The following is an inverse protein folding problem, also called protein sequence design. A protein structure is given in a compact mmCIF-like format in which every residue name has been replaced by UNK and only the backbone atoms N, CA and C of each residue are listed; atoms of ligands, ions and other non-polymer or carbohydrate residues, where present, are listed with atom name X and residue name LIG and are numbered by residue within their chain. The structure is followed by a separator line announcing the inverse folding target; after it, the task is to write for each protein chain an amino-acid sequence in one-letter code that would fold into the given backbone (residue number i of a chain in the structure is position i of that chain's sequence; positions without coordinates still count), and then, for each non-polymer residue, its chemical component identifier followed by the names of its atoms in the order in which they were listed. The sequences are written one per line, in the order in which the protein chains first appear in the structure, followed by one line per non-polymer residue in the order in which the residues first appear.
data_IF_188417610702
#
_entry.id   IF_188417610702
#
_cell.length_a   1.000
_cell.length_b   1.000
_cell.length_c   1.000
_cell.angle_alpha   90.00
_cell.angle_beta   90.00
_cell.angle_gamma   90.00
#
_symmetry.space_group_name_H-M   'P 1'
#
loop_
_entity.id
_entity.type
_entity.pdbx_description
1 polymer ?
#
# COMPACT_ATOMS: atom_id res chain seq x y z
N UNK A 1 -11.78 7.51 4.38
CA UNK A 1 -12.58 6.71 5.00
C UNK A 1 -11.51 4.98 5.19
N UNK A 2 -11.28 4.67 6.42
CA UNK A 2 -10.53 3.29 6.77
C UNK A 2 -11.82 2.34 7.21
N UNK A 3 -11.98 1.23 6.21
CA UNK A 3 -12.33 -0.30 6.70
C UNK A 3 -11.40 -0.93 7.42
N UNK A 4 -11.85 -1.42 8.62
CA UNK A 4 -10.72 -2.46 9.50
C UNK A 4 -11.55 -3.06 9.98
N UNK A 5 -10.99 -3.73 11.07
CA UNK A 5 -11.51 -4.50 12.37
C UNK A 5 -10.63 -4.20 13.74
N UNK A 6 -11.02 -3.76 15.03
CA UNK A 6 -10.55 -3.60 16.11
C UNK A 6 -10.99 -4.55 17.04
N UNK A 7 -10.30 -4.79 17.84
CA UNK A 7 -10.77 -5.31 19.36
C UNK A 7 -11.45 -4.06 19.96
N UNK A 8 -12.06 -4.74 21.25
CA UNK A 8 -12.93 -3.63 21.97
C UNK A 8 -11.97 -3.84 23.29
N UNK A 9 -10.68 -3.44 23.11
CA UNK A 9 -9.28 -3.43 23.80
C UNK A 9 -8.87 -1.86 23.73
N UNK A 10 -7.97 -1.33 24.90
CA UNK A 10 -7.04 -0.16 24.98
C UNK A 10 -6.29 0.09 23.17
N UNK A 11 -5.53 -1.05 23.22
CA UNK A 11 -4.63 -0.59 21.55
C UNK A 11 -6.14 0.08 20.56
N UNK A 12 -6.87 -0.51 20.48
CA UNK A 12 -8.20 -0.23 19.50
C UNK A 12 -8.74 0.63 19.78
N UNK A 13 -9.18 1.38 21.33
CA UNK A 13 -9.51 2.96 21.13
C UNK A 13 -8.68 3.99 20.95
N UNK A 14 -7.14 3.42 21.73
CA UNK A 14 -6.14 4.27 20.65
C UNK A 14 -5.55 4.58 19.50
N UNK A 15 -5.97 3.43 19.06
CA UNK A 15 -5.11 3.59 17.43
C UNK A 15 -6.86 4.39 16.66
N UNK A 16 -7.91 4.47 16.98
CA UNK A 16 -9.19 4.69 16.09
C UNK A 16 -9.04 6.64 16.74
N UNK A 17 -8.96 6.66 17.78
CA UNK A 17 -7.96 8.18 18.37
C UNK A 17 -7.47 8.51 17.35
N UNK A 18 -6.35 8.07 17.20
CA UNK A 18 -5.39 8.90 16.43
C UNK A 18 -5.16 8.88 14.81
N UNK A 19 -6.03 7.82 14.55
CA UNK A 19 -6.04 7.83 13.17
C UNK A 19 -7.61 8.48 12.94
N UNK A 20 -8.26 9.17 13.71
CA UNK A 20 -9.25 10.28 13.45
C UNK A 20 -8.96 11.32 13.53
N UNK A 21 -8.27 11.58 14.63
CA UNK A 21 -6.98 13.04 14.96
C UNK A 21 -6.08 13.14 13.59
N UNK A 22 -5.62 12.24 12.75
CA UNK A 22 -4.55 12.19 11.46
C UNK A 22 -5.97 12.57 10.63
N UNK A 23 -7.57 13.01 10.75
CA UNK A 23 -8.28 13.48 9.52
C UNK A 23 -9.11 12.33 9.36
N UNK A 24 -8.67 10.61 9.02
CA UNK A 24 -9.58 9.60 8.77
C UNK A 24 -11.07 9.57 9.48
N UNK A 25 -11.67 9.29 8.43
CA UNK A 25 -12.90 8.72 8.86
C UNK A 25 -12.67 7.37 9.12
N UNK A 26 -13.13 7.23 10.40
CA UNK A 26 -13.13 5.36 11.00
C UNK A 26 -14.35 5.08 11.48
N UNK A 27 -15.63 5.70 10.95
CA UNK A 27 -17.01 5.41 11.32
C UNK A 27 -17.15 3.49 10.61
N UNK A 28 -16.71 3.50 10.02
CA UNK A 28 -16.52 1.77 8.95
C UNK A 28 -15.19 1.10 9.97
N UNK A 29 -14.83 1.42 11.16
CA UNK A 29 -14.33 -0.08 11.67
C UNK A 29 -14.57 -0.29 12.40
N UNK A 30 -14.81 -1.68 12.75
CA UNK A 30 -15.56 -2.70 12.92
C UNK A 30 -15.21 -3.16 14.37
N UNK A 31 -15.87 -3.21 15.34
CA UNK A 31 -15.19 -3.18 16.80
C UNK A 31 -15.82 -4.75 17.25
N UNK A 32 -14.90 -5.67 17.39
CA UNK A 32 -15.14 -6.86 17.68
C UNK A 32 -15.15 -7.57 19.12
N UNK A 33 -15.53 -7.75 19.65
CA UNK A 33 -15.97 -8.50 21.29
C UNK A 33 -14.99 -9.94 21.09
N UNK A 34 -14.46 -10.03 22.00
CA UNK A 34 -13.51 -11.55 22.43
C UNK A 34 -12.34 -11.58 21.26
N UNK A 35 -11.85 -10.22 20.45
CA UNK A 35 -10.70 -10.56 19.50
C UNK A 35 -9.64 -9.27 20.35
N UNK A 36 -8.69 -9.24 20.12
CA UNK A 36 -7.58 -8.09 20.51
C UNK A 36 -7.49 -7.22 19.38
N UNK A 37 -7.46 -6.40 19.33
CA UNK A 37 -6.83 -4.90 18.45
C UNK A 37 -5.59 -5.95 17.58
N UNK A 38 -4.93 -5.86 16.13
CA UNK A 38 -4.13 -6.03 15.56
C UNK A 38 -2.61 -5.56 15.95
N UNK A 39 -1.59 -6.65 16.53
CA UNK A 39 -0.59 -5.79 16.92
C UNK A 39 1.23 -5.92 16.32
N UNK A 40 1.32 -5.18 15.72
CA UNK A 40 3.31 -5.56 15.44
C UNK A 40 4.24 -5.05 16.07
N UNK A 41 5.18 -5.74 16.35
CA UNK A 41 5.96 -5.82 17.34
C UNK A 41 7.43 -6.12 16.64
N UNK A 42 8.18 -5.09 16.10
CA UNK A 42 9.99 -5.09 15.73
C UNK A 42 10.52 -5.26 16.45
N UNK A 43 11.84 -5.74 16.88
CA UNK A 43 13.19 -5.28 17.04
C UNK A 43 14.27 -5.04 16.04
N UNK A 44 14.94 -4.10 15.99
CA UNK A 44 15.96 -3.67 15.16
C UNK A 44 16.91 -4.09 16.01
N UNK A 45 18.35 -3.55 15.50
CA UNK A 45 19.26 -3.14 15.62
C UNK A 45 19.83 -1.94 15.21
N UNK A 46 21.12 -1.37 16.05
CA UNK A 46 21.30 0.20 16.12
C UNK A 46 21.45 0.58 14.44
N UNK A 47 21.83 -0.34 13.47
CA UNK A 47 21.65 0.13 12.05
C UNK A 47 20.29 -0.07 11.49
N UNK A 48 19.21 -0.27 12.03
CA UNK A 48 17.71 -0.13 12.04
C UNK A 48 17.13 -1.36 11.21
N UNK A 49 17.68 -2.37 10.85
CA UNK A 49 17.53 -3.38 10.56
C UNK A 49 16.40 -4.10 11.45
N UNK A 50 15.50 -4.86 11.08
CA UNK A 50 14.39 -5.81 11.59
C UNK A 50 15.54 -7.45 11.99
N UNK A 51 15.93 -7.34 13.01
CA UNK A 51 15.86 -8.76 13.70
C UNK A 51 15.25 -9.78 13.70
N UNK A 52 13.91 -9.08 14.24
CA UNK A 52 13.16 -10.27 14.98
C UNK A 52 11.59 -8.86 14.64
N UNK A 53 10.84 -9.92 13.96
CA UNK A 53 9.28 -9.35 13.78
C UNK A 53 8.04 -10.11 14.43
N UNK A 54 7.02 -9.83 15.44
CA UNK A 54 6.22 -10.70 15.78
C UNK A 54 5.08 -10.25 15.73
N UNK A 55 3.78 -10.39 14.57
CA UNK A 55 2.86 -9.95 14.79
C UNK A 55 1.50 -10.77 14.95
N UNK A 56 0.41 -10.37 15.38
CA UNK A 56 -0.63 -10.87 15.47
C UNK A 56 -1.88 -10.19 14.75
N UNK A 57 -1.97 -10.67 13.76
CA UNK A 57 -3.10 -9.94 12.65
C UNK A 57 -4.51 -10.67 12.54
N UNK A 58 -4.42 -12.05 13.47
CA UNK A 58 -6.00 -12.68 13.04
C UNK A 58 -6.85 -11.84 12.98
N UNK A 59 -7.58 -10.60 13.74
CA UNK A 59 -8.86 -10.08 13.67
C UNK A 59 -9.07 -9.48 12.14
N UNK A 60 -7.75 -9.55 11.63
CA UNK A 60 -8.55 -9.05 10.11
C UNK A 60 -8.72 -10.03 9.27
N UNK A 61 -8.74 -11.45 9.42
CA UNK A 61 -9.45 -12.47 8.86
C UNK A 61 -11.02 -12.28 9.73
N UNK A 62 -11.44 -11.79 10.55
CA UNK A 62 -12.54 -11.01 10.67
C UNK A 62 -13.66 -10.27 9.93
N UNK A 63 -12.99 -9.79 8.86
CA UNK A 63 -13.13 -8.90 7.92
C UNK A 63 -14.07 -9.84 6.50
N UNK A 64 -14.80 -10.59 6.73
CA UNK A 64 -15.44 -11.25 6.31
C UNK A 64 -16.56 -10.52 4.92
N UNK A 65 -17.15 -10.96 4.23
CA UNK A 65 -18.07 -10.55 3.47
C UNK A 65 -19.26 -9.84 3.40
N UNK A 66 -19.72 -10.28 4.62
CA UNK A 66 -20.77 -9.83 5.18
C UNK A 66 -20.70 -8.96 6.15
N UNK A 67 -19.52 -8.68 7.10
CA UNK A 67 -19.07 -7.93 7.86
C UNK A 67 -18.84 -6.83 6.94
N UNK A 68 -18.22 -6.70 5.79
CA UNK A 68 -17.66 -6.09 4.77
C UNK A 68 -18.69 -5.14 4.31
N UNK A 69 -19.86 -5.87 4.02
CA UNK A 69 -21.12 -5.55 2.91
C UNK A 69 -22.14 -3.88 3.95
N UNK A 70 -21.66 -3.86 5.05
CA UNK A 70 -22.17 -2.64 5.77
C UNK A 70 -21.09 -1.40 5.09
N UNK A 71 -19.97 -1.47 4.47
CA UNK A 71 -19.53 -0.25 3.88
C UNK A 71 -19.58 -0.05 2.40
N UNK A 72 -20.96 -1.32 1.78
CA UNK A 72 -20.86 -1.46 0.68
C UNK A 72 -20.79 -0.19 -0.31
N UNK A 73 -22.35 0.63 0.30
CA UNK A 73 -22.28 1.71 -0.82
C UNK A 73 -20.77 2.96 -0.29
N UNK A 74 -20.73 2.91 0.33
CA UNK A 74 -19.32 3.98 0.40
C UNK A 74 -18.24 3.21 -0.36
N UNK A 75 -17.57 1.77 -0.35
CA UNK A 75 -16.84 1.46 -1.36
C UNK A 75 -17.53 1.51 -2.46
N UNK A 76 -18.76 1.61 -3.06
CA UNK A 76 -19.18 1.99 -4.61
C UNK A 76 -19.08 3.25 -5.38
N UNK A 77 -19.36 4.35 -3.72
CA UNK A 77 -19.13 5.66 -4.26
C UNK A 77 -17.72 5.96 -4.28
N UNK A 78 -16.58 5.90 -3.62
CA UNK A 78 -15.58 5.96 -3.95
C UNK A 78 -14.74 6.34 -5.01
N UNK A 79 -13.79 7.37 -4.85
CA UNK A 79 -13.31 7.32 -6.36
C UNK A 79 -11.96 6.86 -6.40
N UNK A 80 -11.40 5.91 -5.11
CA UNK A 80 -10.36 5.01 -5.84
C UNK A 80 -10.31 4.51 -4.68
N UNK A 81 -10.28 2.71 -4.86
CA UNK A 81 -10.21 2.06 -3.22
C UNK A 81 -9.12 1.37 -3.23
N UNK A 82 -8.39 1.55 -1.91
CA UNK A 82 -7.11 0.99 -1.83
C UNK A 82 -7.03 -0.19 -0.49
N UNK A 83 -6.85 -1.69 -1.07
CA UNK A 83 -6.47 -2.93 -0.37
C UNK A 83 -5.62 -3.39 -0.14
N UNK A 84 -4.88 -4.00 1.33
CA UNK A 84 -3.79 -4.81 1.36
C UNK A 84 -4.18 -5.90 0.90
N UNK A 85 -3.24 -6.93 1.27
CA UNK A 85 -3.00 -8.44 1.06
C UNK A 85 -3.18 -9.08 2.56
N UNK A 86 -3.55 -8.34 4.22
CA UNK A 86 -3.90 -8.76 4.99
C UNK A 86 -5.22 -9.53 4.84
N UNK A 87 -6.22 -8.46 3.79
CA UNK A 87 -7.65 -9.65 3.63
C UNK A 87 -7.66 -10.88 3.39
N UNK A 88 -8.59 -11.72 3.64
CA UNK A 88 -8.72 -12.89 3.33
C UNK A 88 -9.51 -12.93 1.45
N UNK A 89 -8.61 -14.04 0.99
CA UNK A 89 -9.01 -14.35 -0.17
C UNK A 89 -10.65 -13.98 -0.79
N UNK A 90 -11.62 -14.38 0.50
CA UNK A 90 -13.14 -14.23 -0.06
C UNK A 90 -13.36 -12.30 0.29
N UNK A 91 -12.72 -12.27 1.31
CA UNK A 91 -13.14 -10.37 1.54
C UNK A 91 -12.20 -9.66 0.33
N UNK A 92 -10.92 -10.10 -0.04
CA UNK A 92 -10.60 -9.25 -1.36
C UNK A 92 -11.34 -9.85 -3.05
N UNK A 93 -11.48 -10.89 -3.04
CA UNK A 93 -12.98 -11.24 -3.70
C UNK A 93 -14.08 -10.59 -3.98
N UNK A 94 -14.60 -10.45 -2.85
CA UNK A 94 -15.85 -9.58 -2.47
C UNK A 94 -15.59 -7.98 -2.66
N UNK A 95 -14.75 -7.45 -2.31
CA UNK A 95 -14.14 -5.79 -2.59
C UNK A 95 -13.82 -5.77 -3.95
N UNK A 96 -12.96 -6.75 -4.30
CA UNK A 96 -13.45 -6.49 -6.11
C UNK A 96 -14.07 -6.51 -6.97
N UNK A 97 -15.12 -7.36 -6.48
CA UNK A 97 -16.65 -7.71 -7.25
C UNK A 97 -17.28 -6.38 -6.83
N UNK A 98 -17.41 -5.61 -5.56
CA UNK A 98 -17.83 -4.69 -5.36
C UNK A 98 -17.58 -3.27 -5.90
N UNK A 99 -15.59 -2.91 -6.13
CA UNK A 99 -15.72 -2.14 -6.83
C UNK A 99 -15.49 -1.82 -8.01
N UNK A 100 -16.42 -2.80 -8.66
CA UNK A 100 -16.62 -3.17 -10.44
C UNK A 100 -15.54 -2.21 -11.20
N UNK A 101 -16.12 -0.46 -10.98
CA UNK A 101 -15.22 -0.09 -12.14
C UNK A 101 -14.93 0.94 -11.48
N UNK A 102 -14.65 1.03 -10.22
CA UNK A 102 -13.47 2.13 -9.21
C UNK A 102 -12.30 1.50 -9.47
N UNK A 103 -11.30 2.59 -9.68
CA UNK A 103 -9.89 2.12 -9.66
C UNK A 103 -9.42 1.54 -8.26
N UNK A 104 -8.76 0.51 -8.34
CA UNK A 104 -8.11 -0.39 -7.23
C UNK A 104 -6.96 -0.28 -7.55
N UNK A 105 -6.23 0.09 -5.85
CA UNK A 105 -4.93 0.43 -5.56
C UNK A 105 -4.39 -1.04 -4.67
N UNK A 106 -3.23 -1.68 -4.85
CA UNK A 106 -3.24 -2.83 -3.85
C UNK A 106 -1.68 -2.79 -3.54
N UNK A 107 -1.99 -3.04 -2.50
CA UNK A 107 -0.66 -3.60 -1.56
C UNK A 107 -0.36 -4.75 -1.41
N UNK A 108 0.59 -5.49 -1.67
CA UNK A 108 0.90 -7.01 -1.16
C UNK A 108 1.11 -7.47 -0.53
N UNK A 109 1.74 -6.41 0.90
CA UNK A 109 2.56 -6.48 2.05
C UNK A 109 3.21 -7.57 2.39
N UNK A 110 3.19 -8.49 1.91
CA UNK A 110 4.42 -9.91 1.88
C UNK A 110 4.37 -10.99 0.89
N UNK A 111 5.30 -11.21 0.91
CA UNK A 111 5.66 -12.70 -0.37
C UNK A 111 4.49 -13.97 0.14
N UNK A 112 4.28 -13.71 1.12
CA UNK A 112 3.10 -14.94 1.89
C UNK A 112 1.95 -14.63 1.57
N UNK A 113 1.26 -13.18 1.36
CA UNK A 113 0.45 -12.12 0.96
C UNK A 113 0.16 -12.00 -0.94
N UNK A 114 0.78 -12.06 -1.17
CA UNK A 114 1.18 -11.50 -2.95
C UNK A 114 0.20 -12.26 -3.72
N UNK A 115 0.11 -13.87 -3.50
CA UNK A 115 -0.21 -14.73 -3.94
C UNK A 115 -2.24 -14.58 -4.45
N UNK A 116 -2.92 -13.58 -3.03
CA UNK A 116 -3.92 -13.55 -3.39
C UNK A 116 -4.43 -12.90 -4.30
N UNK A 117 -3.85 -12.14 -4.92
CA UNK A 117 -4.32 -11.08 -5.82
C UNK A 117 -4.60 -11.55 -7.54
N UNK A 118 -3.58 -12.74 -7.69
CA UNK A 118 -3.48 -13.36 -8.63
C UNK A 118 -4.09 -13.25 -9.87
N UNK A 119 -5.79 -13.87 -9.21
CA UNK A 119 -6.79 -13.66 -9.79
C UNK A 119 -7.43 -12.08 -9.98
N UNK A 120 -6.87 -11.37 -10.09
CA UNK A 120 -7.51 -9.93 -9.86
C UNK A 120 -6.72 -8.81 -10.85
N UNK A 121 -5.58 -9.18 -11.71
CA UNK A 121 -5.05 -8.56 -12.43
C UNK A 121 -5.48 -7.36 -13.00
N UNK A 122 -6.61 -7.92 -13.70
CA UNK A 122 -7.20 -7.38 -14.79
C UNK A 122 -8.19 -5.91 -14.09
N UNK A 123 -8.49 -6.25 -12.72
CA UNK A 123 -9.32 -5.54 -11.67
C UNK A 123 -8.28 -4.45 -11.22
N UNK A 124 -6.93 -4.30 -11.64
CA UNK A 124 -5.89 -3.72 -10.71
C UNK A 124 -5.65 -2.57 -11.15
N UNK A 125 -5.58 -1.48 -10.94
CA UNK A 125 -4.90 0.06 -11.61
C UNK A 125 -3.79 0.42 -11.31
N UNK A 126 -3.55 -0.14 -9.83
CA UNK A 126 -2.30 0.40 -9.25
C UNK A 126 -1.56 -1.23 -8.62
N UNK A 127 -0.58 -1.49 -8.69
CA UNK A 127 -0.19 -2.34 -7.54
C UNK A 127 1.51 -1.90 -7.50
N UNK A 128 1.81 -2.07 -5.80
CA UNK A 128 3.06 -1.70 -5.43
C UNK A 128 4.04 -2.84 -4.86
N UNK A 129 4.14 -3.85 -5.61
CA UNK A 129 5.27 -4.85 -5.13
C UNK A 129 6.44 -4.30 -4.73
N UNK A 130 7.16 -5.18 -3.77
CA UNK A 130 8.63 -5.30 -3.50
C UNK A 130 9.49 -5.75 -4.86
N UNK A 131 10.38 -6.46 -5.38
CA UNK A 131 10.83 -7.12 -5.86
C UNK A 131 10.38 -8.59 -5.55
N UNK A 132 10.91 -8.93 -4.63
CA UNK A 132 10.70 -10.92 -3.69
C UNK A 132 8.91 -10.68 -4.03
N UNK A 133 8.06 -9.71 -4.06
CA UNK A 133 6.56 -9.98 -3.91
C UNK A 133 6.30 -10.09 -5.31
N UNK A 134 7.19 -9.18 -6.03
CA UNK A 134 6.83 -9.20 -7.89
C UNK A 134 7.21 -10.74 -8.57
N UNK A 135 8.34 -11.34 -8.13
CA UNK A 135 8.88 -12.37 -8.74
C UNK A 135 7.68 -13.62 -8.06
N UNK A 136 7.13 -13.70 -6.82
CA UNK A 136 6.00 -14.58 -6.01
C UNK A 136 4.80 -14.65 -7.51
N UNK A 137 3.94 -12.70 -7.90
CA UNK A 137 3.40 -12.55 -8.77
C UNK A 137 3.59 -13.23 -10.02
N UNK A 138 4.61 -12.88 -10.37
CA UNK A 138 4.84 -13.78 -11.49
C UNK A 138 5.61 -15.01 -11.81
N UNK A 139 5.95 -15.61 -10.86
CA UNK A 139 6.22 -17.39 -10.80
C UNK A 139 7.29 -17.42 -10.60
N UNK A 140 8.57 -16.59 -11.22
CA UNK A 140 9.61 -16.99 -11.33
C UNK A 140 10.93 -15.70 -10.66
N UNK A 141 12.01 -16.84 -10.69
CA UNK A 141 12.94 -15.76 -9.94
C UNK A 141 12.99 -14.40 -11.17
N UNK A 142 13.76 -12.96 -10.50
CA UNK A 142 14.04 -11.97 -10.90
C UNK A 142 15.49 -11.88 -10.47
N UNK A 143 16.21 -12.22 -12.00
CA UNK A 143 17.82 -12.15 -11.79
C UNK A 143 18.71 -10.92 -12.03
N UNK A 144 17.92 -10.08 -12.99
CA UNK A 144 18.04 -8.90 -13.74
C UNK A 144 16.70 -8.19 -13.85
N UNK A 145 17.35 -6.55 -15.04
CA UNK A 145 16.28 -6.04 -15.36
C UNK A 145 15.79 -6.74 -16.03
N UNK A 146 16.16 -7.39 -17.01
CA UNK A 146 15.37 -7.52 -17.99
C UNK A 146 14.33 -8.61 -17.65
N UNK A 147 14.60 -9.59 -16.40
CA UNK A 147 13.62 -10.26 -15.79
C UNK A 147 12.06 -9.73 -15.54
N UNK A 148 12.77 -8.43 -14.82
CA UNK A 148 11.74 -7.44 -13.84
C UNK A 148 11.09 -6.81 -14.83
N UNK A 149 11.52 -6.73 -16.20
CA UNK A 149 10.63 -6.04 -17.18
C UNK A 149 9.74 -7.00 -18.29
N UNK A 150 10.48 -8.34 -17.88
CA UNK A 150 9.53 -9.42 -18.21
C UNK A 150 8.44 -9.34 -17.47
N UNK A 151 8.75 -9.44 -16.18
CA UNK A 151 7.71 -9.93 -15.06
C UNK A 151 6.34 -8.88 -15.28
N UNK A 152 7.30 -7.33 -15.12
CA UNK A 152 5.69 -6.28 -15.11
C UNK A 152 5.03 -6.40 -16.08
N UNK A 153 5.36 -6.61 -18.12
CA UNK A 153 5.09 -6.79 -19.12
C UNK A 153 3.84 -7.84 -18.97
N UNK A 154 4.22 -9.34 -18.05
CA UNK A 154 3.32 -10.24 -17.87
C UNK A 154 2.13 -9.86 -17.65
N UNK A 155 2.55 -9.27 -15.97
CA UNK A 155 1.67 -8.45 -15.15
C UNK A 155 0.22 -7.42 -16.23
N UNK A 156 1.10 -6.74 -16.83
CA UNK A 156 0.79 -5.66 -17.64
C UNK A 156 -0.53 -6.22 -19.11
N UNK A 157 -0.07 -7.48 -19.52
CA UNK A 157 -0.60 -8.56 -20.66
C UNK A 157 -2.18 -8.76 -19.81
N UNK A 158 -1.77 -9.33 -18.39
CA UNK A 158 -3.03 -9.51 -17.42
C UNK A 158 -3.97 -8.80 -16.90
N UNK A 159 -4.16 -7.40 -17.09
CA UNK A 159 -4.73 -6.20 -16.67
C UNK A 159 -4.17 -5.23 -15.85
N UNK A 160 -3.20 -5.52 -15.22
CA UNK A 160 -2.61 -4.49 -14.02
C UNK A 160 -2.06 -3.26 -15.04
N UNK A 161 -2.59 -2.14 -14.77
CA UNK A 161 -2.14 -0.61 -15.38
C UNK A 161 -1.18 0.02 -15.13
N UNK A 162 -1.13 -0.08 -13.45
CA UNK A 162 0.30 0.46 -13.14
C UNK A 162 0.72 -0.20 -12.44
N UNK A 163 2.11 -0.46 -12.52
CA UNK A 163 3.22 -0.87 -11.37
C UNK A 163 4.09 -0.22 -10.69
N UNK A 164 4.53 -0.41 -9.81
CA UNK A 164 5.48 0.17 -8.72
C UNK A 164 6.00 -0.55 -8.27
N UNK A 165 7.40 -0.88 -9.04
CA UNK A 165 8.44 -2.16 -8.11
C UNK A 165 9.16 -1.59 -7.09
N UNK A 166 9.40 -1.81 -5.94
CA UNK A 166 10.30 -1.76 -5.04
C UNK A 166 11.47 -2.01 -4.82
N UNK A 167 12.63 -1.58 -4.82
CA UNK A 167 13.86 -2.40 -4.76
C UNK A 167 14.54 -2.19 -3.85
N UNK A 168 15.72 -2.93 -3.38
CA UNK A 168 16.28 -2.82 -2.19
C UNK A 168 17.66 -1.60 -2.36
N UNK A 169 17.82 -1.16 -3.11
CA UNK A 169 18.21 0.14 -2.86
C UNK A 169 17.34 1.15 -2.60
N UNK A 170 16.30 1.07 -2.81
CA UNK A 170 15.55 2.15 -2.44
C UNK A 170 14.74 3.10 -3.18
N UNK A 171 15.17 2.40 -4.75
CA UNK A 171 14.73 3.24 -5.90
C UNK A 171 13.56 2.46 -6.41
N UNK A 172 12.79 3.07 -7.28
CA UNK A 172 11.61 2.36 -7.73
C UNK A 172 11.41 2.12 -9.18
N UNK A 173 11.02 1.17 -9.54
CA UNK A 173 11.04 0.79 -11.18
C UNK A 173 9.54 0.88 -11.20
N UNK A 174 9.14 2.02 -12.25
CA UNK A 174 7.78 2.27 -12.90
C UNK A 174 7.20 2.02 -14.19
N UNK A 175 6.63 1.33 -14.18
CA UNK A 175 5.95 0.63 -15.69
C UNK A 175 4.37 1.10 -15.93
N UNK A 176 4.42 1.52 -16.90
CA UNK A 176 2.96 1.55 -17.20
C UNK A 176 2.30 0.58 -18.30
N UNK A 177 0.94 0.46 -18.36
CA UNK A 177 1.07 -0.58 -19.64
C UNK A 177 0.86 -0.10 -20.89
N UNK A 178 0.71 1.18 -21.14
CA UNK A 178 0.96 1.55 -22.49
C UNK A 178 2.56 2.15 -23.07
N UNK A 179 3.37 0.83 -21.91
CA UNK A 179 4.68 1.12 -22.02
C UNK A 179 5.64 1.94 -21.94
N UNK A 180 5.32 2.78 -20.98
CA UNK A 180 6.14 3.95 -20.24
C UNK A 180 7.03 3.07 -19.07
N UNK A 181 8.16 3.29 -19.30
CA UNK A 181 9.17 2.36 -18.21
C UNK A 181 10.07 3.61 -17.52
N UNK A 182 10.66 3.36 -16.53
CA UNK A 182 12.03 4.11 -16.11
C UNK A 182 12.01 3.67 -14.37
N UNK A 183 13.08 3.94 -14.26
CA UNK A 183 13.71 3.88 -12.76
C UNK A 183 13.86 5.38 -11.99
N UNK A 184 13.01 5.39 -10.75
CA UNK A 184 13.37 6.39 -10.17
C UNK A 184 14.35 6.27 -8.90
N UNK A 185 15.43 7.17 -8.41
CA UNK A 185 15.86 7.35 -7.27
C UNK A 185 15.10 8.20 -6.25
N UNK A 186 15.75 7.40 -5.01
CA UNK A 186 14.74 8.76 -4.22
C UNK A 186 15.94 9.64 -4.02
N UNK A 187 15.07 10.70 -3.82
CA UNK A 187 15.98 12.19 -3.22
C UNK A 187 16.80 11.74 -1.98
N UNK A 188 18.03 12.05 -2.29
CA UNK A 188 19.02 12.31 -1.01
C UNK A 188 18.22 12.84 0.22
N UNK A 189 17.76 12.04 1.32
CA UNK A 189 17.32 12.51 2.48
C UNK A 189 17.93 11.79 3.58
N UNK A 190 17.66 12.64 4.83
CA UNK A 190 18.46 11.65 6.15
C UNK A 190 17.22 10.54 6.09
N UNK A 191 17.39 9.28 6.39
CA UNK A 191 16.70 8.18 6.91
C UNK A 191 17.16 8.57 8.32
N UNK A 192 15.38 8.74 9.16
CA UNK A 192 15.53 8.46 10.82
C UNK A 192 14.90 7.15 10.80
N UNK A 193 13.93 6.80 10.16
CA UNK A 193 13.48 5.43 10.51
C UNK A 193 12.75 5.26 9.02
N UNK A 194 13.00 3.51 8.66
CA UNK A 194 12.01 3.06 7.20
C UNK A 194 10.59 2.88 7.58
N UNK A 195 10.14 2.46 8.81
CA UNK A 195 8.84 2.60 8.86
C UNK A 195 8.14 3.38 8.15
N UNK A 196 7.14 2.90 7.91
CA UNK A 196 6.13 3.91 7.33
C UNK A 196 6.27 4.58 5.78
N UNK A 197 7.29 4.17 5.33
CA UNK A 197 7.59 5.05 3.74
C UNK A 197 6.94 3.89 3.13
N UNK A 198 6.63 3.05 3.01
CA UNK A 198 5.65 2.64 2.29
C UNK A 198 4.60 2.96 1.89
N UNK A 199 3.44 3.04 3.50
CA UNK A 199 2.59 3.95 3.30
C UNK A 199 2.48 4.92 2.71
N UNK A 200 3.49 6.13 3.41
CA UNK A 200 3.44 7.10 2.34
C UNK A 200 3.67 6.93 0.74
N UNK A 201 4.93 6.25 0.46
CA UNK A 201 4.18 5.48 -0.86
C UNK A 201 3.11 5.82 -1.88
N UNK A 202 2.27 4.60 -1.08
CA UNK A 202 0.94 4.44 -1.59
C UNK A 202 -0.20 5.61 -1.49
N UNK A 203 0.39 6.45 0.01
CA UNK A 203 -0.26 7.16 0.01
C UNK A 203 0.10 8.66 -0.81
N UNK A 204 0.61 9.04 -1.57
CA UNK A 204 1.51 9.77 -2.60
C UNK A 204 0.87 9.00 -3.81
N UNK A 205 0.75 7.73 -4.25
CA UNK A 205 0.05 7.11 -5.60
C UNK A 205 -1.45 7.49 -5.58
N UNK A 206 -2.06 7.06 -4.38
CA UNK A 206 -3.35 7.39 -4.24
C UNK A 206 -3.71 9.11 -4.33
N UNK A 207 -3.08 9.93 -3.68
CA UNK A 207 -3.22 11.35 -3.59
C UNK A 207 -3.26 11.82 -5.47
N UNK A 208 -2.37 11.80 -5.92
CA UNK A 208 -1.58 12.21 -7.11
C UNK A 208 -2.73 11.28 -8.14
N UNK A 209 -3.09 10.60 -7.92
CA UNK A 209 -4.12 9.85 -9.23
C UNK A 209 -5.48 10.74 -8.84
N UNK A 210 -5.31 10.90 -7.48
CA UNK A 210 -7.08 11.68 -7.47
C UNK A 210 -7.01 13.39 -8.15
N UNK A 211 -6.02 13.56 -7.92
CA UNK A 211 -5.32 14.86 -8.42
C UNK A 211 -5.24 14.89 -9.89
N UNK A 212 -4.97 13.91 -10.66
CA UNK A 212 -4.82 13.53 -11.95
C UNK A 212 -3.57 13.84 -12.75
N UNK A 213 -2.89 13.48 -11.70
CA UNK A 213 -1.17 13.75 -12.15
C UNK A 213 -1.15 13.01 -13.26
N UNK A 214 -0.02 13.04 -14.04
CA UNK A 214 0.44 12.48 -15.30
C UNK A 214 1.31 10.78 -14.60
N UNK A 215 1.48 9.82 -15.09
CA UNK A 215 2.20 8.38 -14.92
C UNK A 215 3.43 9.34 -13.70
N UNK A 216 4.30 9.56 -14.59
CA UNK A 216 5.69 10.57 -13.99
C UNK A 216 5.80 10.71 -13.17
N UNK A 217 4.76 12.20 -13.01
CA UNK A 217 4.51 13.26 -11.73
C UNK A 217 4.02 12.32 -10.61
N UNK A 218 3.33 11.25 -10.88
CA UNK A 218 2.51 10.18 -9.63
C UNK A 218 3.45 9.63 -9.02
N UNK A 219 4.75 9.10 -9.89
CA UNK A 219 5.39 8.42 -9.58
C UNK A 219 6.86 9.33 -8.27
N UNK A 220 6.80 10.51 -9.23
CA UNK A 220 7.95 11.61 -8.57
C UNK A 220 6.82 11.54 -7.37
N UNK A 221 6.01 12.09 -6.86
CA UNK A 221 5.08 12.66 -5.81
C UNK A 221 5.05 11.58 -5.10
N UNK A 222 4.89 10.18 -5.38
CA UNK A 222 4.66 9.47 -4.53
C UNK A 222 6.77 9.03 -3.50
N UNK A 223 7.47 9.35 -4.35
CA UNK A 223 8.96 8.58 -4.34
C UNK A 223 9.18 10.66 -2.93
N UNK A 224 8.75 11.07 -3.39
CA UNK A 224 9.12 12.31 -2.51
C UNK A 224 8.29 12.35 -0.79
N UNK A 225 6.50 11.67 -1.00
CA UNK A 225 5.98 11.06 0.55
C UNK A 225 6.70 10.68 0.80
N UNK A 226 7.67 9.18 0.32
CA UNK A 226 7.97 8.30 0.76
C UNK A 226 9.24 8.65 1.58
N UNK A 227 10.17 9.63 0.94
CA UNK A 227 11.10 10.32 1.37
C UNK A 227 10.82 11.18 3.05
N UNK A 228 9.77 12.29 2.63
CA UNK A 228 9.73 12.78 3.83
C UNK A 228 9.02 11.92 5.33
N UNK A 229 8.26 10.46 5.19
CA UNK A 229 8.38 9.03 5.67
C UNK A 229 9.41 8.86 6.63
N UNK A 230 10.39 8.81 6.14
CA UNK A 230 11.77 8.23 6.67
C UNK A 230 12.27 9.32 7.05
N UNK A 231 12.30 10.50 7.41
CA UNK A 231 13.04 11.34 8.36
C UNK A 231 12.23 11.65 9.59
N UNK A 232 11.38 10.64 9.65
CA UNK A 232 10.93 10.97 11.41
C UNK A 232 11.04 9.72 11.68
N UNK A 233 11.38 9.87 13.17
CA UNK A 233 10.95 8.85 14.10
C UNK A 233 9.60 7.91 14.49
N UNK A 234 8.48 8.77 13.77
CA UNK A 234 7.01 9.01 13.97
C UNK A 234 6.92 7.97 12.76
N UNK A 235 5.69 6.45 13.12
CA UNK A 235 5.50 5.78 11.80
C UNK A 235 4.29 6.81 10.84
N UNK A 236 3.98 8.01 11.22
CA UNK A 236 2.98 8.76 10.32
C UNK A 236 3.63 9.84 10.71
N UNK A 237 4.81 10.54 9.94
CA UNK A 237 5.71 11.85 9.95
C UNK A 237 4.54 12.85 9.73
N UNK A 238 4.43 13.96 11.12
CA UNK A 238 3.31 14.87 10.85
C UNK A 238 3.35 16.06 9.79
N UNK A 239 5.07 16.11 9.22
CA UNK A 239 5.10 17.19 8.03
C UNK A 239 4.89 16.55 6.33
N UNK A 240 4.58 15.29 6.71
CA UNK A 240 3.50 15.02 5.61
C UNK A 240 2.92 15.66 5.11
N UNK A 241 2.71 16.39 3.92
CA UNK A 241 2.02 16.95 3.10
C UNK A 241 2.02 17.03 1.36
N UNK A 242 0.99 17.66 1.11
CA UNK A 242 0.99 17.84 -0.34
C UNK A 242 2.11 19.07 -0.58
N UNK A 243 2.24 20.00 -0.14
CA UNK A 243 3.21 21.22 -0.16
C UNK A 243 4.90 20.86 -0.27
N UNK A 244 4.78 20.00 0.96
CA UNK A 244 6.50 19.59 1.24
C UNK A 244 7.05 18.38 0.41
N UNK A 245 5.69 17.56 -0.07
CA UNK A 245 6.56 16.80 -1.25
C UNK A 245 6.44 17.49 -2.56
N UNK A 246 5.93 18.12 -3.09
CA UNK A 246 6.10 19.05 -4.22
C UNK A 246 7.35 19.79 -4.21
N UNK A 247 7.33 20.46 -3.09
CA UNK A 247 8.96 21.15 -2.36
C UNK A 247 10.29 20.39 -2.67
N UNK A 248 9.98 19.06 -3.19
CA UNK A 248 11.09 18.13 -2.88
C UNK A 248 11.35 17.56 -4.67
N UNK A 249 10.37 17.20 -4.75
CA UNK A 249 10.23 17.20 -6.60
C UNK A 249 9.58 18.06 -7.34
N UNK A 250 9.89 19.10 -8.12
CA UNK A 250 9.11 20.06 -8.18
C UNK A 250 8.56 19.29 -10.07
N UNK A 251 7.22 19.53 -9.98
CA UNK A 251 6.42 18.51 -11.10
C UNK A 251 6.80 19.58 -12.41
N UNK A 252 6.67 18.81 -13.36
CA UNK A 252 7.58 19.29 -15.28
C UNK A 252 6.01 19.46 -15.56
#
# INVERSE_FOLDING_TARGET
HLISAIGNDFYGETLLEETRRAGVNVSNCIRLHGHSTATYLAIANKQEETILAINDTHILQQLTPQLLNTSRDLIRHAGVVLADCNLTPEALEWVFTIADEIPMFVDTVSEFKANKVKNWYSRIHTLKPTQNELEILWGQPIKDDNDRIRAVNSLHQQGVKRIFVYLKDESVFCSDKDGEQFLLTAPAHTTVDSFGADDGFMAGLVYSFLEGYSFRDSARFAVACAAISRASGSLNNPTLSADNALSLVPMV
#
